data_IF_605648835860
#
_entry.id   IF_605648835860
#
_cell.length_a   1.000
_cell.length_b   1.000
_cell.length_c   1.000
_cell.angle_alpha   90.00
_cell.angle_beta   90.00
_cell.angle_gamma   90.00
#
_symmetry.space_group_name_H-M   'P 1'
#
loop_
_entity.id
_entity.type
_entity.pdbx_description
1 polymer ?
#
# COMPACT_ATOMS: atom_id res chain seq x y z
N UNK A 1 4.33 -12.77 -14.21
CA UNK A 1 4.01 -11.66 -14.79
C UNK A 1 2.99 -10.46 -14.16
N UNK A 2 2.49 -10.69 -13.03
CA UNK A 2 1.79 -9.96 -12.07
C UNK A 2 2.19 -8.76 -11.01
N UNK A 3 4.12 -9.50 -10.94
CA UNK A 3 4.65 -8.31 -10.04
C UNK A 3 5.12 -6.94 -10.73
N UNK A 4 5.15 -6.94 -12.23
CA UNK A 4 5.33 -5.64 -12.62
C UNK A 4 4.58 -4.53 -12.30
N UNK A 5 3.28 -4.37 -11.95
CA UNK A 5 2.47 -3.75 -11.69
C UNK A 5 2.16 -2.73 -10.51
N UNK A 6 2.41 -4.07 -9.53
CA UNK A 6 2.75 -3.74 -7.78
C UNK A 6 4.08 -2.74 -7.66
N UNK A 7 5.06 -2.92 -8.35
CA UNK A 7 6.47 -2.81 -8.87
C UNK A 7 6.24 -1.22 -9.00
N UNK A 8 5.57 -0.97 -9.98
CA UNK A 8 5.07 0.54 -10.71
C UNK A 8 4.55 1.50 -9.49
N UNK A 9 3.56 0.98 -8.93
CA UNK A 9 2.65 1.82 -8.25
C UNK A 9 3.57 1.81 -7.09
N UNK A 10 3.91 1.10 -6.24
CA UNK A 10 5.46 1.33 -5.20
C UNK A 10 6.42 2.13 -5.37
N UNK A 11 6.92 2.53 -6.85
CA UNK A 11 7.52 3.38 -7.54
C UNK A 11 6.88 4.90 -7.55
N UNK A 12 5.49 4.49 -8.20
CA UNK A 12 4.76 6.15 -7.83
C UNK A 12 4.96 6.96 -6.86
N UNK A 13 4.17 5.87 -5.55
CA UNK A 13 3.88 6.29 -4.11
C UNK A 13 5.34 6.90 -3.22
N UNK A 14 6.70 6.16 -4.28
CA UNK A 14 7.58 6.89 -3.60
C UNK A 14 8.25 7.90 -4.06
N UNK A 15 7.48 8.23 -5.47
CA UNK A 15 7.83 9.51 -6.23
C UNK A 15 7.17 10.61 -6.05
N UNK A 16 5.78 10.19 -4.78
CA UNK A 16 4.96 11.35 -4.40
C UNK A 16 5.41 11.50 -2.98
N UNK A 17 6.56 12.55 -2.65
CA UNK A 17 6.45 13.12 -1.47
C UNK A 17 5.07 13.57 -0.47
N UNK A 18 4.17 13.74 -1.06
CA UNK A 18 3.18 14.17 0.17
C UNK A 18 2.45 12.95 0.24
N UNK A 19 2.09 11.61 -0.89
CA UNK A 19 1.04 10.69 -0.25
C UNK A 19 2.16 9.78 0.18
N UNK A 20 3.98 9.89 0.49
CA UNK A 20 4.59 8.86 1.31
C UNK A 20 4.72 9.13 2.36
N UNK A 21 4.74 10.88 2.86
CA UNK A 21 4.67 11.10 4.09
C UNK A 21 3.48 10.79 5.00
N UNK A 22 2.35 10.72 3.88
CA UNK A 22 0.63 10.34 4.55
C UNK A 22 0.94 8.96 4.52
N UNK A 23 1.32 8.13 4.42
CA UNK A 23 1.68 6.93 4.32
C UNK A 23 2.34 7.04 5.63
N UNK A 24 3.47 7.05 5.75
CA UNK A 24 4.61 7.18 7.08
C UNK A 24 3.53 7.75 7.98
N UNK A 25 2.84 9.07 8.14
CA UNK A 25 2.13 9.44 9.21
C UNK A 25 1.11 8.64 9.64
N UNK A 26 0.34 8.00 8.58
CA UNK A 26 -0.70 7.21 8.61
C UNK A 26 -0.45 5.54 9.25
N UNK A 27 1.17 5.08 9.01
CA UNK A 27 1.42 4.17 10.20
C UNK A 27 1.56 4.35 11.79
N UNK A 28 1.72 5.47 11.95
CA UNK A 28 2.01 6.26 13.19
C UNK A 28 0.21 6.15 13.82
N UNK A 29 -0.52 7.10 12.98
CA UNK A 29 -1.85 7.41 13.59
C UNK A 29 -2.75 5.72 13.03
N UNK A 30 -2.62 4.95 12.69
CA UNK A 30 -3.03 3.55 12.28
C UNK A 30 -2.70 2.63 13.89
N UNK A 31 -3.77 2.61 14.38
CA UNK A 31 -3.63 1.59 15.99
C UNK A 31 -3.08 0.10 15.72
N UNK A 32 -3.73 -0.03 14.23
CA UNK A 32 -2.97 -1.86 13.91
C UNK A 32 -1.41 -1.79 13.20
N UNK A 33 -1.33 -0.85 12.39
CA UNK A 33 -0.46 -0.23 12.00
C UNK A 33 1.21 -0.23 13.29
N UNK A 34 0.71 0.61 14.31
CA UNK A 34 1.64 0.61 15.45
C UNK A 34 1.70 -0.95 16.14
N UNK A 35 0.69 -1.67 16.42
CA UNK A 35 0.75 -2.95 16.68
C UNK A 35 1.72 -3.81 16.13
N UNK A 36 1.11 -3.72 14.95
CA UNK A 36 1.93 -4.79 13.69
C UNK A 36 3.48 -4.60 14.19
N UNK A 37 4.00 -2.98 13.90
CA UNK A 37 5.38 -2.71 14.01
C UNK A 37 6.17 -3.34 15.74
N UNK A 38 5.31 -2.92 16.46
CA UNK A 38 5.55 -3.05 18.11
C UNK A 38 5.65 -4.54 18.36
N UNK A 39 4.39 -5.63 18.25
CA UNK A 39 4.63 -6.86 17.86
C UNK A 39 5.50 -8.22 16.96
N UNK A 40 6.01 -7.00 16.15
CA UNK A 40 7.14 -7.65 15.07
C UNK A 40 6.04 -9.05 14.27
N UNK A 41 4.96 -8.83 14.01
CA UNK A 41 4.30 -10.30 13.42
C UNK A 41 5.06 -10.27 12.24
N UNK A 42 4.88 -11.65 12.27
CA UNK A 42 5.55 -12.34 11.67
C UNK A 42 5.25 -12.73 10.02
N UNK A 43 5.87 -12.47 9.55
CA UNK A 43 5.54 -11.88 7.57
C UNK A 43 5.51 -10.44 7.74
N UNK A 44 6.08 -9.51 8.77
CA UNK A 44 6.03 -8.12 8.14
C UNK A 44 7.48 -7.97 8.27
N UNK A 45 7.52 -7.61 6.90
CA UNK A 45 8.77 -7.00 6.50
C UNK A 45 8.67 -5.49 5.96
N UNK A 46 9.42 -4.61 6.55
CA UNK A 46 9.77 -3.18 6.59
C UNK A 46 11.04 -2.56 5.51
N UNK A 47 10.20 -2.03 4.50
CA UNK A 47 11.14 -1.88 3.88
C UNK A 47 11.57 -0.25 3.38
N UNK A 48 12.17 0.34 3.44
CA UNK A 48 12.91 1.95 4.10
C UNK A 48 11.81 2.32 4.84
N UNK A 49 10.61 3.17 4.75
CA UNK A 49 9.53 3.61 5.61
C UNK A 49 8.19 2.89 5.30
N UNK A 50 7.95 1.97 4.33
CA UNK A 50 6.77 1.29 4.00
C UNK A 50 6.67 -0.13 4.30
N UNK A 51 6.05 -0.63 4.72
CA UNK A 51 5.12 -1.45 5.59
C UNK A 51 4.62 -2.75 4.73
N UNK A 52 5.30 -3.93 4.60
CA UNK A 52 4.70 -5.23 3.69
C UNK A 52 4.29 -6.16 4.62
N UNK A 53 3.44 -6.99 4.50
CA UNK A 53 2.81 -8.35 4.99
C UNK A 53 2.78 -9.13 3.78
N UNK A 54 3.26 -10.69 3.75
CA UNK A 54 3.39 -11.38 3.23
C UNK A 54 3.56 -10.98 1.74
N UNK A 55 4.35 -9.86 1.60
CA UNK A 55 4.91 -9.80 -0.01
C UNK A 55 3.18 -8.38 -0.68
N UNK A 56 2.35 -7.92 0.38
CA UNK A 56 1.83 -6.85 0.33
C UNK A 56 1.77 -5.94 1.11
N UNK A 57 1.57 -4.67 0.26
CA UNK A 57 1.88 -2.94 0.41
C UNK A 57 0.78 -3.64 2.26
N UNK A 58 0.99 -2.93 3.72
CA UNK A 58 0.35 -2.43 4.34
C UNK A 58 -0.14 -1.27 4.19
N UNK A 59 -1.45 -1.76 3.91
CA UNK A 59 -1.70 0.09 3.44
C UNK A 59 -2.56 0.82 4.97
N UNK A 60 -1.78 2.11 5.77
CA UNK A 60 -2.57 2.45 7.22
C UNK A 60 -4.87 2.75 6.60
N UNK A 61 -5.32 2.96 7.32
CA UNK A 61 -6.99 3.38 7.25
C UNK A 61 -6.75 4.82 8.05
N UNK A 62 -6.09 5.71 7.39
CA UNK A 62 -6.02 7.07 8.04
C UNK A 62 -6.34 7.63 6.92
N UNK A 63 -7.22 8.77 7.29
CA UNK A 63 -7.96 9.32 6.34
C UNK A 63 -7.83 8.85 4.69
N UNK A 64 -7.83 9.50 4.07
CA UNK A 64 -7.61 9.64 2.59
C UNK A 64 -6.78 8.45 1.86
N UNK A 65 -6.23 8.10 2.55
CA UNK A 65 -4.85 7.63 2.11
C UNK A 65 -5.00 6.00 1.39
N UNK A 66 -6.08 5.04 2.00
CA UNK A 66 -7.00 3.87 1.18
C UNK A 66 -7.51 4.39 -0.37
N UNK A 67 -7.56 5.63 -0.76
CA UNK A 67 -8.69 6.20 -1.69
C UNK A 67 -7.28 6.33 -2.71
N UNK A 68 -6.30 7.34 -1.87
CA UNK A 68 -5.49 7.85 -2.79
C UNK A 68 -4.57 6.77 -3.54
N UNK A 69 -4.04 6.24 -2.61
CA UNK A 69 -3.25 4.72 -3.42
C UNK A 69 -4.24 3.84 -4.28
N UNK A 70 -5.42 3.20 -4.28
CA UNK A 70 -6.34 3.27 -4.89
C UNK A 70 -6.55 3.62 -6.40
N UNK A 71 -6.61 4.76 -6.38
CA UNK A 71 -6.73 6.00 -7.33
C UNK A 71 -5.10 6.07 -7.87
N UNK A 72 -3.90 6.16 -7.87
CA UNK A 72 -2.58 5.73 -8.01
C UNK A 72 -2.40 4.66 -8.80
N UNK A 73 -2.81 3.54 -7.82
CA UNK A 73 -3.25 1.91 -8.60
C UNK A 73 -3.51 1.93 -9.51
N UNK A 74 -4.53 2.34 -9.40
CA UNK A 74 -5.57 2.15 -10.63
C UNK A 74 -4.78 2.72 -12.25
N UNK A 75 -4.27 4.27 -11.65
CA UNK A 75 -3.54 5.06 -12.92
C UNK A 75 -2.60 4.39 -13.64
N UNK A 76 -1.72 3.65 -12.54
CA UNK A 76 -0.29 2.58 -12.46
C UNK A 76 -1.04 1.60 -13.56
N UNK A 77 -2.15 0.74 -13.35
CA UNK A 77 -2.95 -0.22 -14.01
C UNK A 77 -3.80 0.04 -15.06
N UNK A 78 -3.49 1.62 -15.28
CA UNK A 78 -4.82 2.33 -16.48
C UNK A 78 -4.68 2.02 -17.78
N UNK A 79 -4.85 0.53 -18.20
CA UNK A 79 -5.45 0.40 -19.36
C UNK A 79 -6.28 -0.61 -20.01
N UNK A 80 -6.75 -1.55 -18.38
CA UNK A 80 -7.16 -2.69 -18.61
C UNK A 80 -8.35 -2.72 -17.63
N UNK A 81 -9.45 -3.49 -18.31
CA UNK A 81 -10.88 -2.57 -17.59
C UNK A 81 -11.39 -2.70 -16.22
N UNK A 82 -11.86 -1.82 -15.76
CA UNK A 82 -12.85 -1.56 -14.35
C UNK A 82 -12.98 -2.51 -13.20
N UNK A 83 -13.01 -4.00 -13.64
CA UNK A 83 -13.45 -4.89 -12.94
C UNK A 83 -12.80 -5.94 -12.33
N UNK A 84 -11.62 -5.92 -13.30
CA UNK A 84 -10.20 -7.09 -13.08
C UNK A 84 -10.01 -5.87 -11.83
N UNK A 85 -8.92 -4.81 -12.21
CA UNK A 85 -8.19 -4.07 -11.70
C UNK A 85 -7.96 -4.08 -9.99
N UNK A 86 -9.99 -3.89 -9.73
CA UNK A 86 -10.11 -3.73 -8.10
C UNK A 86 -9.72 -4.92 -7.76
N UNK A 87 -9.74 -6.51 -7.81
CA UNK A 87 -9.91 -7.69 -7.38
C UNK A 87 -8.16 -7.89 -7.08
N UNK A 88 -7.28 -7.77 -8.22
CA UNK A 88 -6.02 -7.84 -8.22
C UNK A 88 -4.89 -6.57 -7.05
N UNK A 89 -5.76 -5.75 -7.29
CA UNK A 89 -5.06 -4.30 -6.11
C UNK A 89 -5.93 -5.26 -4.82
N UNK A 90 -7.22 -5.43 -4.52
CA UNK A 90 -7.27 -6.20 -3.06
C UNK A 90 -6.84 -7.27 -2.89
N UNK A 91 -5.97 -7.85 -3.58
CA UNK A 91 -5.22 -8.86 -3.04
C UNK A 91 -3.94 -8.42 -2.76
N UNK A 92 -3.10 -7.24 -3.59
CA UNK A 92 -2.18 -6.84 -4.01
C UNK A 92 -1.78 -5.90 -2.18
N UNK A 93 -2.74 -5.55 -1.90
CA UNK A 93 -2.70 -4.41 -0.26
C UNK A 93 -3.39 -5.81 0.68
N UNK A 94 -2.52 -5.30 1.66
CA UNK A 94 -3.26 -5.72 3.29
C UNK A 94 -4.12 -4.94 3.92
N UNK A 95 -5.34 -4.86 4.13
CA UNK A 95 -6.21 -4.01 4.54
C UNK A 95 -6.61 -4.94 5.92
N UNK A 96 -5.85 -3.95 7.19
CA UNK A 96 -6.29 -4.85 8.50
C UNK A 96 -7.42 -4.54 8.67
#
# INVERSE_FOLDING_TARGET
ADDKHFVSAVLEISTDDELYNTIINGYDEDAWCKKAVLTKMDGLKKQGALLFYNSHLVVPRTGNVPQTLATLAHNALGHFGFNKTYATMWEAFYWP
#
